data_IF_862632754232
#
_entry.id   IF_862632754232
#
_cell.length_a   1.000
_cell.length_b   1.000
_cell.length_c   1.000
_cell.angle_alpha   90.00
_cell.angle_beta   90.00
_cell.angle_gamma   90.00
#
_symmetry.space_group_name_H-M   'P 1'
#
loop_
_entity.id
_entity.type
_entity.pdbx_description
1 polymer ?
#
# COMPACT_ATOMS: atom_id res chain seq x y z
N UNK A 1 12.65 23.38 22.50
CA UNK A 1 11.51 24.01 21.23
C UNK A 1 12.57 23.66 19.73
N UNK A 2 12.57 22.88 18.98
CA UNK A 2 13.31 22.54 18.27
C UNK A 2 13.21 23.42 16.91
N UNK A 3 14.31 23.94 16.23
CA UNK A 3 14.10 24.63 14.98
C UNK A 3 12.74 23.92 13.98
N UNK A 4 12.00 23.84 13.69
CA UNK A 4 10.75 23.55 12.78
C UNK A 4 11.96 24.37 11.16
N UNK A 5 13.09 23.35 10.91
CA UNK A 5 13.06 23.34 9.38
C UNK A 5 12.45 23.27 8.52
N UNK A 6 12.54 24.41 8.01
CA UNK A 6 11.73 24.69 5.91
C UNK A 6 12.00 23.12 5.51
N UNK A 7 10.59 22.40 4.95
CA UNK A 7 10.59 21.17 4.14
C UNK A 7 9.92 22.13 2.79
N UNK A 8 10.04 21.73 2.14
CA UNK A 8 9.56 22.39 0.27
C UNK A 8 9.51 21.32 -0.58
N UNK A 9 8.05 21.29 -0.57
CA UNK A 9 7.87 19.95 -1.82
C UNK A 9 7.54 20.98 -2.82
N UNK A 10 8.03 20.51 -4.22
CA UNK A 10 7.41 21.25 -5.17
C UNK A 10 7.10 19.49 -6.69
N UNK A 11 5.80 19.93 -6.97
CA UNK A 11 6.10 18.88 -8.43
C UNK A 11 6.68 20.33 -9.80
N UNK A 12 7.20 19.24 -11.02
CA UNK A 12 7.28 19.73 -12.11
C UNK A 12 7.63 18.65 -12.89
N UNK A 13 7.86 19.09 -14.08
CA UNK A 13 8.30 18.26 -15.33
C UNK A 13 9.40 17.98 -15.34
N UNK A 14 9.46 16.70 -15.69
CA UNK A 14 11.00 16.28 -15.46
C UNK A 14 10.88 15.93 -17.49
N UNK A 15 11.94 17.50 -17.87
CA UNK A 15 12.27 17.75 -19.26
C UNK A 15 13.61 16.66 -19.93
N UNK A 16 14.65 16.18 -18.61
CA UNK A 16 14.95 15.05 -18.94
C UNK A 16 14.64 13.76 -19.62
N UNK A 17 13.71 13.30 -19.14
CA UNK A 17 13.21 12.04 -19.40
C UNK A 17 12.48 12.27 -20.98
N UNK A 18 12.48 11.05 -21.43
CA UNK A 18 11.80 10.70 -22.34
C UNK A 18 10.30 11.49 -23.16
N UNK A 19 10.57 12.43 -23.82
CA UNK A 19 8.95 13.43 -24.10
C UNK A 19 7.74 12.52 -24.51
N UNK A 20 6.49 12.58 -24.90
CA UNK A 20 6.17 12.12 -25.45
C UNK A 20 4.99 12.88 -26.42
N UNK A 21 5.18 13.48 -27.87
CA UNK A 21 4.56 13.91 -29.00
C UNK A 21 3.10 13.90 -28.70
N UNK A 22 2.31 14.96 -28.87
CA UNK A 22 1.12 14.74 -29.22
C UNK A 22 0.96 16.32 -29.81
N UNK A 23 -0.12 16.01 -31.02
CA UNK A 23 -0.36 17.73 -31.43
C UNK A 23 0.93 18.68 -31.48
N UNK A 24 1.92 17.90 -32.17
CA UNK A 24 3.11 18.79 -31.83
C UNK A 24 3.37 19.94 -30.47
N UNK A 25 3.15 19.64 -29.68
CA UNK A 25 3.31 19.50 -27.91
C UNK A 25 4.10 18.54 -27.08
N UNK A 26 5.19 18.18 -26.25
CA UNK A 26 5.65 17.76 -25.68
C UNK A 26 5.12 17.44 -24.28
N UNK A 27 4.99 16.51 -24.00
CA UNK A 27 4.38 15.67 -22.43
C UNK A 27 5.52 15.27 -22.22
N UNK A 28 5.85 15.64 -20.88
CA UNK A 28 6.77 14.99 -19.42
C UNK A 28 5.97 14.46 -18.85
N UNK A 29 6.93 13.41 -17.71
CA UNK A 29 6.62 12.53 -16.46
C UNK A 29 6.63 13.83 -15.62
N UNK A 30 5.47 13.75 -14.63
CA UNK A 30 5.39 14.55 -13.48
C UNK A 30 6.50 13.88 -12.49
N UNK A 31 7.49 15.02 -11.90
CA UNK A 31 8.16 14.42 -10.80
C UNK A 31 7.97 15.46 -9.43
N UNK A 32 8.47 15.20 -8.34
CA UNK A 32 8.38 15.97 -6.96
C UNK A 32 9.79 16.23 -6.76
N UNK A 33 9.95 17.61 -6.58
CA UNK A 33 11.67 18.06 -5.93
C UNK A 33 11.22 18.27 -4.44
N UNK A 34 11.99 17.91 -3.57
CA UNK A 34 11.88 17.89 -2.10
C UNK A 34 13.24 18.78 -1.73
N UNK A 35 13.30 19.94 -0.73
CA UNK A 35 14.10 20.01 -0.36
C UNK A 35 13.85 20.58 1.23
N UNK A 36 15.36 19.91 1.72
CA UNK A 36 15.11 19.81 3.63
C UNK A 36 16.80 19.98 4.25
N UNK A 37 16.83 20.65 5.08
CA UNK A 37 17.73 20.67 5.76
C UNK A 37 19.14 21.04 4.34
N UNK A 38 19.35 21.86 3.47
CA UNK A 38 19.58 22.16 2.46
C UNK A 38 20.34 20.86 1.41
N UNK A 39 19.76 19.59 1.73
CA UNK A 39 19.60 18.88 0.73
C UNK A 39 18.84 18.72 -0.17
N UNK A 40 18.99 18.28 -1.50
CA UNK A 40 17.61 17.86 -2.31
C UNK A 40 17.65 16.69 -2.61
N UNK A 41 16.34 15.96 -3.30
CA UNK A 41 15.82 14.47 -4.01
C UNK A 41 14.89 14.99 -4.86
N UNK A 42 14.47 13.87 -5.67
CA UNK A 42 13.75 13.79 -6.99
C UNK A 42 13.28 12.72 -7.04
N UNK A 43 11.61 12.56 -6.77
CA UNK A 43 11.20 11.39 -6.77
C UNK A 43 9.79 11.65 -8.13
N UNK A 44 9.35 10.32 -8.65
CA UNK A 44 8.47 10.31 -9.61
C UNK A 44 7.49 10.36 -8.61
N UNK A 45 6.35 11.16 -9.19
CA UNK A 45 4.74 11.35 -8.82
C UNK A 45 4.01 10.04 -9.01
N UNK A 46 3.42 9.97 -8.21
CA UNK A 46 2.55 8.61 -8.19
C UNK A 46 1.25 9.04 -8.21
N UNK A 47 0.76 10.17 -8.57
CA UNK A 47 -0.72 10.90 -9.03
C UNK A 47 -1.46 9.97 -9.80
N UNK A 48 -0.60 9.97 -10.75
CA UNK A 48 -0.99 8.92 -11.91
C UNK A 48 -1.32 7.41 -11.28
N UNK A 49 -1.12 7.19 -10.21
CA UNK A 49 -1.42 5.51 -9.90
C UNK A 49 -3.46 5.73 -9.19
N UNK A 50 -4.29 7.29 -9.06
CA UNK A 50 -5.60 7.36 -8.44
C UNK A 50 -5.94 8.33 -9.97
N UNK A 51 -5.11 8.75 -10.73
CA UNK A 51 -6.31 9.35 -11.90
C UNK A 51 -6.93 8.51 -12.95
N UNK A 52 -6.60 7.11 -12.87
CA UNK A 52 -7.75 6.02 -13.53
C UNK A 52 -9.18 6.34 -13.14
N UNK A 53 -8.98 6.26 -11.37
CA UNK A 53 -10.72 6.36 -10.87
C UNK A 53 -11.08 7.66 -11.61
N UNK A 54 -10.57 8.80 -12.00
CA UNK A 54 -11.13 10.11 -12.15
C UNK A 54 -11.33 10.07 -14.17
N UNK A 55 -10.80 9.07 -14.69
CA UNK A 55 -10.87 8.95 -16.20
C UNK A 55 -11.99 9.62 -16.98
N UNK A 56 -13.33 9.71 -16.12
CA UNK A 56 -14.26 10.57 -16.73
C UNK A 56 -14.08 11.93 -16.28
N UNK A 57 -13.61 12.65 -15.34
CA UNK A 57 -13.43 13.93 -15.32
C UNK A 57 -12.04 14.33 -16.10
N UNK A 58 -11.03 13.64 -16.33
CA UNK A 58 -9.87 13.86 -17.15
C UNK A 58 -10.30 13.74 -18.97
N UNK A 59 -11.16 13.01 -18.87
CA UNK A 59 -12.06 13.02 -20.15
C UNK A 59 -12.45 14.61 -20.74
N UNK A 60 -13.06 15.31 -20.01
CA UNK A 60 -13.99 16.35 -20.00
C UNK A 60 -12.61 17.57 -19.96
N UNK A 61 -11.70 17.45 -19.32
CA UNK A 61 -10.51 18.11 -19.26
C UNK A 61 -10.15 18.37 -20.91
N UNK A 62 -10.14 17.35 -21.44
CA UNK A 62 -9.17 16.69 -22.02
C UNK A 62 -9.84 16.74 -23.71
N UNK A 63 -11.33 17.26 -23.33
CA UNK A 63 -12.58 17.45 -24.91
C UNK A 63 -12.72 15.54 -25.16
N UNK A 64 -12.89 14.85 -24.35
CA UNK A 64 -13.01 13.52 -24.61
C UNK A 64 -12.33 12.89 -25.80
N UNK A 65 -10.94 13.51 -26.02
CA UNK A 65 -9.66 12.89 -26.52
C UNK A 65 -9.07 11.86 -26.05
N UNK A 66 -9.22 10.74 -26.81
CA UNK A 66 -8.76 9.33 -26.30
C UNK A 66 -7.22 9.48 -25.73
N UNK A 67 -6.79 9.38 -27.02
CA UNK A 67 -5.07 9.68 -26.55
C UNK A 67 -4.78 10.98 -25.71
N UNK A 68 -5.45 11.73 -25.74
CA UNK A 68 -5.03 12.63 -24.94
C UNK A 68 -5.58 12.13 -23.23
N UNK A 69 -6.82 11.93 -22.52
CA UNK A 69 -7.19 11.56 -21.95
C UNK A 69 -6.15 10.31 -21.44
N UNK A 70 -5.55 9.67 -22.04
CA UNK A 70 -4.59 8.27 -21.51
C UNK A 70 -3.72 8.89 -21.50
N UNK A 71 -2.91 9.93 -21.81
CA UNK A 71 -1.54 10.60 -22.03
C UNK A 71 -1.64 11.25 -20.42
N UNK A 72 -2.61 12.06 -19.89
CA UNK A 72 -2.90 13.05 -18.68
C UNK A 72 -3.03 11.91 -17.68
N UNK A 73 -4.12 10.89 -17.86
CA UNK A 73 -4.23 9.95 -16.85
C UNK A 73 -2.94 9.10 -16.35
N UNK A 74 -1.97 8.53 -17.65
CA UNK A 74 -0.65 8.00 -17.18
C UNK A 74 0.63 9.02 -16.45
N UNK A 75 -0.21 10.14 -16.36
CA UNK A 75 1.27 11.09 -15.55
C UNK A 75 1.83 12.17 -16.14
N UNK A 76 1.57 11.98 -17.59
CA UNK A 76 2.35 13.23 -18.50
C UNK A 76 1.53 14.56 -19.06
N UNK A 77 2.04 15.60 -18.61
CA UNK A 77 1.34 16.92 -19.32
C UNK A 77 2.33 17.51 -19.69
N UNK A 78 2.20 18.40 -20.45
CA UNK A 78 3.14 19.73 -20.83
C UNK A 78 2.92 20.73 -19.86
N UNK A 79 3.82 22.04 -19.95
CA UNK A 79 4.34 23.21 -19.01
C UNK A 79 2.38 24.09 -19.32
N UNK A 80 2.03 24.27 -20.77
CA UNK A 80 0.92 24.83 -20.36
C UNK A 80 -0.49 24.49 -19.59
N UNK A 81 -0.65 22.60 -19.92
CA UNK A 81 -1.88 21.96 -19.32
C UNK A 81 -1.31 22.23 -17.80
N UNK A 82 -0.18 21.73 -17.41
CA UNK A 82 0.40 22.01 -15.85
C UNK A 82 -0.09 23.26 -15.28
N UNK A 83 0.85 24.27 -16.28
CA UNK A 83 0.33 25.62 -15.53
C UNK A 83 -1.02 25.99 -15.68
N UNK A 84 -1.89 25.55 -16.62
CA UNK A 84 -3.40 25.69 -16.21
C UNK A 84 -3.88 24.96 -15.25
N UNK A 85 -3.85 23.70 -14.80
CA UNK A 85 -4.00 22.96 -13.81
C UNK A 85 -4.14 23.54 -12.60
N UNK A 86 -3.11 24.00 -12.24
CA UNK A 86 -2.43 24.42 -11.00
C UNK A 86 -2.95 26.13 -11.05
N UNK A 87 -2.60 27.16 -11.69
CA UNK A 87 -3.53 28.09 -11.66
C UNK A 87 -5.13 28.39 -11.65
N UNK A 88 -5.64 26.98 -12.07
CA UNK A 88 -7.28 27.29 -11.95
C UNK A 88 -7.95 25.98 -11.03
N UNK A 89 -6.77 25.40 -10.33
CA UNK A 89 -7.19 24.69 -9.46
C UNK A 89 -7.84 23.25 -9.95
N UNK A 90 -7.79 22.77 -10.80
CA UNK A 90 -8.47 21.95 -11.30
C UNK A 90 -8.73 20.45 -10.99
N UNK A 91 -9.71 20.30 -10.65
CA UNK A 91 -9.96 18.61 -9.88
C UNK A 91 -9.67 17.59 -11.13
N UNK A 92 -10.01 16.58 -11.10
CA UNK A 92 -8.81 16.12 -9.57
C UNK A 92 -7.37 16.56 -9.71
N UNK A 93 -6.79 16.90 -10.62
CA UNK A 93 -5.14 16.49 -10.59
C UNK A 93 -4.43 17.81 -9.56
N UNK A 94 -4.99 18.86 -9.52
CA UNK A 94 -4.09 20.05 -8.32
C UNK A 94 -4.54 19.28 -7.24
N UNK A 95 -5.76 18.70 -7.11
CA UNK A 95 -5.88 18.46 -5.36
C UNK A 95 -5.04 17.10 -5.22
N UNK A 96 -4.48 16.50 -6.24
CA UNK A 96 -3.99 15.14 -6.02
C UNK A 96 -2.75 15.30 -5.73
N UNK A 97 -2.15 16.36 -6.29
CA UNK A 97 -0.75 16.95 -6.18
C UNK A 97 -0.54 17.71 -4.75
N UNK A 98 -1.46 18.28 -4.20
CA UNK A 98 -1.77 19.01 -2.84
C UNK A 98 -1.67 17.77 -1.44
N UNK A 99 -1.88 16.97 -1.70
CA UNK A 99 -2.50 15.81 -1.17
C UNK A 99 -0.87 14.80 -1.30
N UNK A 100 -0.42 14.59 -2.18
CA UNK A 100 0.87 14.14 -2.08
C UNK A 100 2.27 15.04 -1.87
N UNK A 101 2.18 16.18 -1.76
CA UNK A 101 2.99 17.02 -0.83
C UNK A 101 2.64 17.30 0.59
N UNK A 102 1.70 16.93 1.11
CA UNK A 102 0.95 16.69 2.41
C UNK A 102 1.75 15.36 3.13
N UNK A 103 1.65 14.47 1.94
CA UNK A 103 2.21 12.85 2.65
C UNK A 103 3.51 13.22 2.75
N UNK A 104 4.30 13.26 1.64
CA UNK A 104 5.87 13.62 1.79
C UNK A 104 6.18 14.56 2.45
N UNK A 105 5.28 15.45 3.21
CA UNK A 105 5.81 16.52 4.72
C UNK A 105 5.55 15.59 5.49
N UNK A 106 4.47 14.62 5.52
CA UNK A 106 4.58 13.83 6.98
C UNK A 106 5.41 12.70 6.73
N UNK A 107 6.01 12.02 5.60
CA UNK A 107 7.30 11.19 5.81
C UNK A 107 8.58 12.39 6.00
N UNK A 108 8.57 12.96 5.45
CA UNK A 108 9.67 13.57 6.05
C UNK A 108 9.95 14.17 7.41
N UNK A 109 8.79 14.45 8.08
CA UNK A 109 8.52 14.75 9.43
C UNK A 109 8.73 13.57 10.49
N UNK A 110 8.15 12.52 9.93
CA UNK A 110 8.36 11.37 10.26
C UNK A 110 10.36 10.58 10.42
N UNK A 111 11.07 10.91 9.41
CA UNK A 111 11.87 10.48 9.54
C UNK A 111 13.12 11.76 10.07
N UNK A 112 12.16 12.72 10.85
CA UNK A 112 13.40 13.72 12.16
C UNK A 112 14.42 14.34 11.33
N UNK A 113 14.24 15.38 9.80
CA UNK A 113 15.43 15.21 9.67
C UNK A 113 16.24 16.61 9.88
N UNK A 114 15.69 17.69 11.23
CA UNK A 114 16.23 18.44 12.55
C UNK A 114 17.18 17.47 13.12
N UNK A 115 16.61 16.66 13.92
CA UNK A 115 17.53 15.44 15.16
C UNK A 115 18.12 14.55 14.66
N UNK A 116 17.61 14.15 13.45
CA UNK A 116 18.12 12.69 13.08
C UNK A 116 19.49 13.31 12.27
N UNK A 117 21.02 12.88 12.82
CA UNK A 117 22.19 13.20 12.29
C UNK A 117 22.80 12.47 10.90
N UNK A 118 22.36 11.44 11.06
CA UNK A 118 22.13 10.33 9.91
C UNK A 118 20.75 10.35 8.22
N UNK A 119 20.13 11.55 9.03
CA UNK A 119 19.43 11.74 7.85
C UNK A 119 19.69 12.07 6.81
N UNK A 120 19.08 11.55 5.61
CA UNK A 120 19.51 11.29 3.95
C UNK A 120 18.42 11.71 3.19
N UNK A 121 18.28 12.28 2.35
CA UNK A 121 17.26 12.29 0.88
C UNK A 121 17.60 11.04 -0.05
N UNK A 122 18.90 10.74 -0.11
CA UNK A 122 19.75 9.66 -1.20
C UNK A 122 18.61 8.32 -1.50
N UNK A 123 17.72 7.95 -0.59
CA UNK A 123 16.83 6.71 -0.18
C UNK A 123 15.58 7.00 -0.49
N UNK A 124 15.00 8.07 -0.05
CA UNK A 124 13.78 8.87 -0.06
C UNK A 124 13.04 8.32 -1.00
N UNK A 125 13.16 7.70 -2.54
CA UNK A 125 12.33 6.62 -3.21
C UNK A 125 11.55 5.77 -2.69
N UNK A 126 12.93 5.04 -1.52
CA UNK A 126 12.23 3.50 -0.82
C UNK A 126 11.50 4.05 0.18
N UNK A 127 11.70 5.16 0.79
CA UNK A 127 10.61 5.38 2.01
C UNK A 127 9.58 5.90 1.14
N UNK A 128 9.59 6.81 -0.08
CA UNK A 128 8.31 7.23 -0.49
C UNK A 128 7.54 5.91 -0.75
N UNK A 129 8.39 5.07 -1.44
CA UNK A 129 7.64 3.54 -1.58
C UNK A 129 6.93 2.92 -0.71
N UNK A 130 7.68 2.88 0.60
CA UNK A 130 7.49 2.10 1.63
C UNK A 130 5.96 2.84 2.55
N UNK A 131 5.90 4.37 2.41
CA UNK A 131 5.25 4.98 3.31
C UNK A 131 4.13 5.39 2.35
N UNK A 132 3.76 4.96 1.41
CA UNK A 132 2.80 5.06 0.35
C UNK A 132 2.06 3.52 0.26
N UNK A 133 2.86 2.39 1.10
CA UNK A 133 2.55 1.12 0.43
C UNK A 133 0.90 0.92 1.25
N UNK A 134 -0.22 0.03 0.17
CA UNK A 134 -1.37 -0.02 0.99
C UNK A 134 -1.70 -1.26 1.67
N UNK A 135 -1.65 -0.82 3.08
CA UNK A 135 -1.42 -1.84 4.20
C UNK A 135 -2.19 -3.26 3.85
N UNK A 136 -3.40 -2.93 3.94
CA UNK A 136 -4.30 -4.28 3.27
C UNK A 136 -3.47 -5.02 2.30
N UNK A 137 -3.08 -4.73 1.38
CA UNK A 137 -2.57 -5.65 0.14
C UNK A 137 -1.09 -6.48 0.32
N UNK A 138 0.23 -5.18 1.46
CA UNK A 138 0.72 -5.70 1.79
C UNK A 138 0.46 -6.98 2.91
N UNK A 139 -0.01 -6.72 3.71
CA UNK A 139 -1.00 -8.10 4.65
C UNK A 139 -1.13 -9.34 4.09
N UNK A 140 -2.45 -9.27 3.03
CA UNK A 140 -2.72 -10.36 2.03
C UNK A 140 -1.64 -10.82 1.20
N UNK A 141 -0.66 -10.07 0.80
CA UNK A 141 -0.06 -11.08 0.11
C UNK A 141 1.55 -11.46 0.84
N UNK A 142 1.64 -10.99 2.35
CA UNK A 142 2.48 -11.75 3.05
C UNK A 142 1.59 -12.72 3.53
N UNK A 143 0.95 -12.77 3.97
CA UNK A 143 0.62 -13.97 4.39
C UNK A 143 -0.18 -14.92 3.76
N UNK A 144 -0.40 -14.86 2.07
CA UNK A 144 -0.38 -15.83 0.93
C UNK A 144 0.72 -16.35 0.89
N UNK A 145 2.20 -15.31 0.71
CA UNK A 145 3.10 -16.29 0.34
C UNK A 145 3.79 -17.33 2.23
N UNK A 146 3.42 -16.95 3.03
CA UNK A 146 3.95 -17.52 4.30
C UNK A 146 3.18 -18.79 4.05
N UNK A 147 1.85 -18.79 3.57
CA UNK A 147 0.57 -20.01 3.81
C UNK A 147 1.41 -20.64 2.87
N UNK A 148 1.10 -20.25 1.79
CA UNK A 148 2.17 -21.04 0.37
C UNK A 148 3.32 -21.91 0.35
N UNK A 149 4.04 -21.05 1.19
CA UNK A 149 5.24 -21.46 1.58
C UNK A 149 5.15 -22.83 2.90
N UNK A 150 4.40 -22.96 3.44
CA UNK A 150 3.63 -24.02 4.88
C UNK A 150 3.18 -25.08 4.20
N UNK A 151 2.40 -24.49 3.12
CA UNK A 151 1.83 -25.72 2.37
C UNK A 151 2.35 -26.37 1.21
N UNK A 152 3.51 -25.96 0.26
CA UNK A 152 4.55 -26.41 -0.07
C UNK A 152 5.54 -27.51 0.74
N UNK A 153 5.87 -27.09 1.85
CA UNK A 153 6.48 -27.71 2.87
C UNK A 153 6.00 -28.68 3.14
N UNK A 154 4.54 -28.79 3.39
CA UNK A 154 3.70 -29.67 3.75
C UNK A 154 3.41 -31.02 2.79
N UNK A 155 3.61 -30.10 1.23
CA UNK A 155 3.04 -31.17 0.44
C UNK A 155 4.47 -32.07 0.19
N UNK A 156 5.57 -31.75 0.13
CA UNK A 156 7.21 -31.89 -0.04
C UNK A 156 7.09 -33.18 0.75
N UNK A 157 6.75 -33.07 2.19
CA UNK A 157 6.58 -34.35 3.19
C UNK A 157 5.82 -35.37 2.97
N UNK A 158 4.80 -34.92 2.53
CA UNK A 158 3.96 -36.17 2.11
C UNK A 158 3.88 -36.68 0.71
N UNK A 159 4.79 -36.23 0.07
CA UNK A 159 5.10 -36.88 -1.49
C UNK A 159 4.78 -38.83 -0.95
N UNK A 160 6.32 -38.82 -0.69
CA UNK A 160 6.15 -40.37 -0.37
C UNK A 160 5.53 -40.99 1.04
N UNK A 161 4.96 -40.48 1.63
CA UNK A 161 4.32 -41.08 2.75
C UNK A 161 2.94 -41.57 2.84
N UNK A 162 2.97 -42.78 2.92
CA UNK A 162 1.37 -43.38 2.22
C UNK A 162 0.27 -43.25 3.19
N UNK A 163 0.81 -42.89 4.43
CA UNK A 163 -0.07 -42.64 5.77
C UNK A 163 -0.51 -41.36 5.74
N UNK A 164 -0.33 -40.43 4.57
CA UNK A 164 -0.34 -38.71 4.50
C UNK A 164 -0.86 -38.67 3.15
N UNK A 165 -1.35 -39.66 2.59
CA UNK A 165 -1.82 -39.33 1.28
C UNK A 165 -2.82 -38.80 1.45
N UNK A 166 -4.40 -38.37 2.33
CA UNK A 166 -4.83 -37.54 2.45
C UNK A 166 -4.43 -35.81 2.39
N UNK A 167 -3.24 -35.74 3.06
CA UNK A 167 -2.72 -34.31 3.19
C UNK A 167 -1.90 -33.83 1.92
N UNK A 168 -1.46 -34.66 1.32
CA UNK A 168 -0.81 -34.76 -0.06
C UNK A 168 -2.34 -34.36 -1.12
N UNK A 169 -2.96 -34.41 -1.41
CA UNK A 169 -4.33 -34.14 -1.93
C UNK A 169 -4.87 -33.18 -1.87
N UNK A 170 -5.17 -32.86 -0.54
CA UNK A 170 -5.01 -31.39 0.22
C UNK A 170 -4.63 -30.12 -0.07
N UNK A 171 -3.36 -30.41 0.08
CA UNK A 171 -1.48 -29.56 -0.40
C UNK A 171 -1.68 -29.67 -1.81
N UNK A 172 -1.81 -30.61 -2.32
CA UNK A 172 -1.96 -30.76 -3.87
C UNK A 172 -3.64 -29.38 -4.61
N UNK A 173 -4.65 -29.40 -4.06
CA UNK A 173 -5.18 -29.11 -4.22
C UNK A 173 -5.11 -27.59 -4.30
N UNK A 174 -4.59 -27.08 -2.81
CA UNK A 174 -4.46 -26.01 -2.34
C UNK A 174 -3.70 -25.10 -3.29
N UNK A 175 -2.69 -25.93 -3.94
CA UNK A 175 -1.19 -25.04 -4.52
C UNK A 175 -1.42 -24.75 -6.15
N UNK A 176 -2.22 -26.07 -6.31
CA UNK A 176 -2.49 -26.08 -8.06
C UNK A 176 -3.93 -25.39 -8.58
N UNK A 177 -5.09 -25.26 -7.72
CA UNK A 177 -6.18 -25.47 -8.42
C UNK A 177 -6.91 -24.10 -7.70
N UNK A 178 -6.17 -23.20 -6.39
CA UNK A 178 -6.70 -21.84 -5.97
C UNK A 178 -5.89 -20.99 -6.71
N UNK A 179 -6.69 -19.90 -7.27
CA UNK A 179 -6.62 -18.77 -7.82
C UNK A 179 -5.96 -17.87 -6.42
N UNK A 180 -4.49 -17.99 -6.55
CA UNK A 180 -4.01 -16.92 -5.80
C UNK A 180 -3.98 -15.61 -5.50
N UNK A 181 -4.27 -15.23 -7.09
CA UNK A 181 -4.57 -13.61 -7.54
C UNK A 181 -5.75 -13.00 -6.57
N UNK A 182 -7.04 -13.96 -6.43
CA UNK A 182 -7.69 -13.36 -5.36
C UNK A 182 -7.27 -12.89 -3.45
N UNK A 183 -8.16 -12.64 -3.11
CA UNK A 183 -7.84 -11.97 -1.63
C UNK A 183 -7.24 -12.95 -0.63
N UNK A 184 -6.70 -13.23 -0.17
CA UNK A 184 -6.28 -14.29 1.27
C UNK A 184 -7.58 -14.54 2.23
N UNK A 185 -8.13 -13.40 2.20
CA UNK A 185 -9.55 -13.09 3.13
C UNK A 185 -10.55 -14.19 2.73
N UNK A 186 -10.95 -13.98 1.60
CA UNK A 186 -11.71 -14.80 0.43
C UNK A 186 -11.88 -16.19 0.73
N UNK A 187 -10.82 -16.48 -0.10
CA UNK A 187 -9.80 -17.62 0.38
C UNK A 187 -10.26 -18.58 1.33
N UNK A 188 -9.78 -18.02 2.59
CA UNK A 188 -9.78 -18.48 4.31
C UNK A 188 -11.23 -18.69 4.09
N UNK A 189 -12.09 -17.67 4.25
CA UNK A 189 -13.34 -17.68 4.64
C UNK A 189 -14.16 -18.77 4.04
N UNK A 190 -14.30 -18.85 2.47
CA UNK A 190 -14.61 -19.77 1.69
C UNK A 190 -14.13 -20.97 1.88
N UNK A 191 -13.16 -21.56 2.16
CA UNK A 191 -12.41 -22.54 2.37
C UNK A 191 -12.73 -23.16 3.71
N UNK A 192 -13.32 -22.36 4.29
CA UNK A 192 -13.64 -22.88 5.91
C UNK A 192 -14.72 -23.35 5.68
N UNK A 193 -15.92 -22.79 4.69
CA UNK A 193 -17.16 -22.71 4.72
C UNK A 193 -17.48 -23.97 3.70
N UNK A 194 -16.55 -24.18 2.92
CA UNK A 194 -16.79 -25.15 1.75
C UNK A 194 -16.11 -26.63 1.95
N UNK A 195 -14.89 -26.90 2.70
CA UNK A 195 -14.19 -27.50 2.90
C UNK A 195 -13.69 -27.93 4.41
N UNK A 196 -14.77 -27.69 5.68
CA UNK A 196 -14.18 -27.52 7.04
C UNK A 196 -12.62 -28.51 7.22
N UNK A 197 -13.30 -29.35 6.99
CA UNK A 197 -12.28 -30.54 7.82
C UNK A 197 -11.21 -31.01 7.03
N UNK A 198 -11.09 -30.79 5.78
CA UNK A 198 -9.60 -30.95 5.01
C UNK A 198 -9.06 -29.74 5.32
N UNK A 199 -9.59 -28.68 5.64
CA UNK A 199 -8.91 -26.98 5.64
C UNK A 199 -8.34 -27.17 7.55
N UNK A 200 -8.76 -27.86 8.08
CA UNK A 200 -8.78 -28.04 9.64
C UNK A 200 -7.82 -28.98 9.69
N UNK A 201 -7.42 -30.67 8.82
CA UNK A 201 -6.48 -31.11 8.46
C UNK A 201 -4.94 -30.31 8.23
N UNK A 202 -4.89 -29.30 7.20
CA UNK A 202 -3.89 -28.35 7.10
C UNK A 202 -3.43 -27.44 8.06
N UNK A 203 -4.93 -26.75 9.00
CA UNK A 203 -4.76 -25.38 9.51
C UNK A 203 -4.02 -26.37 10.58
N UNK A 204 -4.09 -27.62 11.02
CA UNK A 204 -3.28 -27.84 12.49
C UNK A 204 -2.02 -28.45 12.34
N UNK A 205 -1.81 -28.40 10.94
CA UNK A 205 -0.38 -28.65 11.10
C UNK A 205 0.71 -27.69 10.32
N UNK A 206 0.15 -26.22 10.15
CA UNK A 206 0.83 -25.13 10.00
C UNK A 206 1.60 -24.85 11.21
N UNK A 207 2.55 -24.01 11.19
CA UNK A 207 3.35 -22.98 12.50
C UNK A 207 2.32 -22.61 13.46
N UNK A 208 2.63 -22.66 14.48
CA UNK A 208 1.95 -21.69 15.48
C UNK A 208 2.05 -20.06 14.98
N UNK A 209 3.68 -19.70 14.54
CA UNK A 209 3.54 -18.20 13.93
C UNK A 209 2.98 -17.74 12.84
N UNK A 210 2.73 -19.15 11.97
CA UNK A 210 1.86 -18.40 11.03
C UNK A 210 0.03 -18.57 11.34
N UNK A 211 -0.47 -19.46 12.06
CA UNK A 211 -1.94 -19.40 12.41
C UNK A 211 -1.88 -17.99 12.95
N UNK A 212 -1.06 -17.28 14.00
CA UNK A 212 -1.16 -16.45 15.06
C UNK A 212 -1.54 -15.27 13.87
N UNK A 213 -0.57 -15.35 12.68
CA UNK A 213 -0.68 -14.51 11.44
C UNK A 213 -1.74 -14.41 11.23
N UNK A 214 -2.09 -15.21 10.53
CA UNK A 214 -3.47 -15.75 10.03
C UNK A 214 -4.72 -14.85 10.66
N UNK A 215 -4.72 -15.07 12.16
CA UNK A 215 -5.73 -14.59 12.84
C UNK A 215 -5.61 -13.29 13.38
N UNK A 216 -4.58 -13.01 13.47
CA UNK A 216 -4.07 -11.56 13.42
C UNK A 216 -4.90 -10.81 12.13
N UNK A 217 -4.37 -11.13 10.53
CA UNK A 217 -5.00 -11.04 9.59
C UNK A 217 -6.66 -10.58 9.43
N UNK A 218 -7.02 -12.05 9.96
CA UNK A 218 -8.68 -11.93 9.48
C UNK A 218 -8.90 -11.34 10.72
N UNK A 219 -8.42 -10.82 12.10
CA UNK A 219 -9.38 -9.89 13.24
C UNK A 219 -9.22 -8.27 11.98
N UNK A 220 -7.94 -7.86 11.40
CA UNK A 220 -7.90 -6.88 10.55
C UNK A 220 -8.78 -6.57 9.63
N UNK A 221 -9.17 -7.60 9.23
CA UNK A 221 -9.86 -7.53 8.00
C UNK A 221 -11.33 -7.39 8.17
N UNK A 222 -11.81 -8.30 9.35
CA UNK A 222 -13.07 -7.75 9.78
C UNK A 222 -13.14 -6.18 10.26
N UNK A 223 -12.02 -5.62 10.65
CA UNK A 223 -12.18 -3.66 11.05
C UNK A 223 -11.88 -3.18 10.00
N UNK A 224 -11.55 -3.35 8.79
CA UNK A 224 -10.53 -2.77 7.64
C UNK A 224 -11.48 -1.64 6.88
N UNK A 225 -13.15 -2.39 6.93
CA UNK A 225 -13.88 -1.22 6.30
C UNK A 225 -14.46 0.42 7.79
N UNK A 226 -14.11 -0.15 8.70
CA UNK A 226 -14.50 0.77 9.74
C UNK A 226 -12.93 1.61 9.86
N UNK A 227 -11.84 1.52 9.94
CA UNK A 227 -10.63 1.93 9.20
C UNK A 227 -10.54 3.03 8.41
N UNK A 228 -11.11 2.36 6.98
CA UNK A 228 -11.62 3.28 6.24
C UNK A 228 -12.48 4.33 6.38
N UNK A 229 -13.68 3.78 7.03
CA UNK A 229 -14.46 5.03 7.32
C UNK A 229 -14.24 6.34 8.61
N UNK A 230 -13.57 5.70 9.45
CA UNK A 230 -12.59 6.64 10.01
C UNK A 230 -12.10 7.18 9.62
N UNK A 231 -11.00 7.22 8.55
CA UNK A 231 -10.17 8.03 7.87
C UNK A 231 -10.57 9.16 6.56
N UNK A 232 -11.54 8.36 6.23
CA UNK A 232 -12.58 9.02 5.26
C UNK A 232 -13.47 10.48 5.74
N UNK A 233 -13.95 10.29 7.13
CA UNK A 233 -14.42 10.97 7.94
C UNK A 233 -13.86 12.25 8.10
N UNK A 234 -12.41 12.01 8.30
CA UNK A 234 -11.13 12.73 8.86
C UNK A 234 -10.48 13.93 8.04
N UNK A 235 -10.29 13.08 6.68
CA UNK A 235 -9.99 13.35 5.55
C UNK A 235 -10.59 13.99 4.42
N UNK A 236 -11.83 14.19 4.50
CA UNK A 236 -12.87 14.72 3.81
C UNK A 236 -12.73 15.13 2.08
N UNK A 237 -12.37 14.21 1.24
CA UNK A 237 -12.22 14.27 0.07
C UNK A 237 -10.83 14.09 -0.44
N UNK A 238 -9.72 13.67 0.87
CA UNK A 238 -8.09 13.24 0.40
C UNK A 238 -8.14 11.95 0.14
N UNK A 239 -7.64 11.50 -0.80
CA UNK A 239 -7.17 9.69 -1.54
C UNK A 239 -6.81 8.89 0.39
N UNK A 240 -7.76 8.24 0.86
CA UNK A 240 -7.88 7.73 1.64
C UNK A 240 -7.30 6.40 1.22
N UNK A 241 -5.95 6.08 0.66
CA UNK A 241 -5.44 4.69 0.72
C UNK A 241 -4.91 4.30 2.50
N UNK A 242 -5.12 3.30 3.22
CA UNK A 242 -4.95 2.65 4.17
C UNK A 242 -3.26 2.69 4.22
N UNK A 243 -2.54 3.42 4.29
CA UNK A 243 -0.88 3.44 3.93
C UNK A 243 -0.06 3.19 5.46
N UNK A 244 0.95 2.30 5.00
CA UNK A 244 1.93 1.95 6.16
C UNK A 244 2.50 3.21 6.87
N UNK A 245 2.54 4.76 6.43
CA UNK A 245 2.15 6.16 6.94
C UNK A 245 1.57 6.24 7.95
N UNK A 246 0.21 6.08 7.97
CA UNK A 246 -1.17 6.04 8.84
C UNK A 246 -0.79 4.99 9.76
N UNK A 247 -0.62 3.98 9.17
CA UNK A 247 -0.18 2.78 10.21
C UNK A 247 0.62 3.12 11.28
N UNK A 248 1.90 3.74 10.77
CA UNK A 248 2.97 4.04 11.84
C UNK A 248 2.40 5.19 12.81
N UNK A 249 1.60 6.30 12.59
CA UNK A 249 0.65 7.40 13.13
C UNK A 249 -0.37 7.25 13.80
N UNK A 250 -1.12 6.57 13.00
CA UNK A 250 -2.66 6.37 13.82
C UNK A 250 -3.52 5.26 14.07
N UNK A 251 -3.02 4.30 12.34
CA UNK A 251 -4.28 2.76 12.57
C UNK A 251 -3.85 1.35 13.35
N UNK A 252 -2.51 1.87 14.16
CA UNK A 252 -2.33 1.16 14.73
C UNK A 252 -2.82 1.02 15.99
N UNK A 253 -2.74 2.44 16.88
CA UNK A 253 -3.42 2.95 18.02
C UNK A 253 -4.74 2.46 17.87
N UNK A 254 -5.50 2.68 16.61
CA UNK A 254 -7.20 2.76 16.87
C UNK A 254 -7.45 1.14 16.26
N UNK A 255 -6.90 0.54 16.09
CA UNK A 255 -6.84 -0.90 15.62
C UNK A 255 -6.95 -1.55 17.14
N UNK A 256 -5.46 -1.02 17.94
CA UNK A 256 -4.96 -2.03 19.42
C UNK A 256 -6.57 -1.47 20.52
N UNK A 257 -7.48 -0.35 20.21
CA UNK A 257 -8.63 -0.33 20.96
C UNK A 257 -9.57 -1.00 20.57
N UNK A 258 -9.98 -1.15 19.14
CA UNK A 258 -11.21 -2.27 18.46
C UNK A 258 -10.58 -3.42 19.30
N UNK A 259 -9.69 -4.07 18.99
CA UNK A 259 -9.05 -5.22 19.43
C UNK A 259 -9.27 -5.56 21.13
N UNK A 260 -8.88 -4.63 21.80
CA UNK A 260 -9.01 -4.90 23.29
C UNK A 260 -10.63 -4.86 23.75
N UNK A 261 -11.34 -3.81 22.87
CA UNK A 261 -12.92 -4.39 23.12
C UNK A 261 -13.60 -5.69 23.01
N UNK A 262 -12.33 -6.57 22.12
CA UNK A 262 -13.23 -7.98 21.35
C UNK A 262 -12.57 -8.93 22.27
N UNK A 263 -11.42 -8.84 22.06
CA UNK A 263 -10.40 -9.73 22.17
C UNK A 263 -9.41 -9.95 23.95
N UNK A 264 -9.53 -8.97 24.82
CA UNK A 264 -8.97 -8.41 25.82
C UNK A 264 -7.42 -7.85 25.27
N UNK A 265 -6.68 -7.15 26.61
CA UNK A 265 -5.51 -6.48 26.20
C UNK A 265 -4.41 -6.79 25.40
N UNK A 266 -4.43 -8.00 26.67
CA UNK A 266 -2.74 -8.83 25.82
C UNK A 266 -2.74 -10.11 24.61
N UNK A 267 -4.61 -10.19 24.08
CA UNK A 267 -4.53 -10.96 22.95
C UNK A 267 -4.15 -9.86 21.30
N UNK A 268 -5.21 -8.54 22.08
CA UNK A 268 -5.02 -7.71 21.38
C UNK A 268 -4.02 -7.05 21.06
N UNK A 269 -2.73 -7.12 21.89
CA UNK A 269 -1.47 -6.10 22.12
C UNK A 269 -0.77 -7.54 20.92
N UNK A 270 -0.98 -8.58 21.59
CA UNK A 270 -0.05 -10.01 20.38
C UNK A 270 -0.89 -10.26 18.92
N UNK A 271 -1.88 -9.41 18.61
CA UNK A 271 -2.07 -9.20 17.28
C UNK A 271 -2.03 -7.94 16.57
N UNK A 272 -1.85 -7.27 17.27
CA UNK A 272 -1.16 -5.92 16.82
C UNK A 272 0.19 -5.79 16.48
N UNK A 273 1.23 -6.28 17.36
CA UNK A 273 2.75 -6.51 17.27
C UNK A 273 2.49 -7.61 16.20
N UNK A 274 1.86 -8.76 15.98
CA UNK A 274 2.10 -9.76 14.70
C UNK A 274 2.30 -9.12 13.54
N UNK A 275 0.66 -8.09 13.89
CA UNK A 275 0.64 -7.35 12.24
C UNK A 275 1.91 -6.33 11.82
N UNK A 276 2.25 -5.81 12.69
CA UNK A 276 3.42 -4.90 12.94
C UNK A 276 4.36 -5.18 12.34
N UNK A 277 4.85 -6.54 12.81
CA UNK A 277 6.30 -7.27 12.26
C UNK A 277 6.02 -7.90 10.89
N UNK A 278 4.86 -7.93 10.59
CA UNK A 278 4.69 -8.49 9.19
C UNK A 278 5.23 -7.57 8.16
N UNK A 279 3.83 -6.23 9.15
CA UNK A 279 4.12 -5.02 7.82
C UNK A 279 5.80 -4.26 7.85
N UNK A 280 6.71 -4.51 9.18
CA UNK A 280 7.80 -4.06 9.17
C UNK A 280 8.53 -5.14 8.00
N UNK A 281 8.59 -6.54 8.10
CA UNK A 281 9.45 -7.24 7.33
C UNK A 281 9.34 -6.94 6.36
N UNK A 282 7.77 -7.33 5.65
CA UNK A 282 7.50 -7.13 4.22
C UNK A 282 7.45 -5.58 3.39
N UNK A 283 7.73 -4.53 4.24
CA UNK A 283 7.95 -3.26 3.48
C UNK A 283 9.63 -2.58 3.50
N UNK A 284 9.86 -3.28 4.47
CA UNK A 284 11.39 -3.07 4.50
C UNK A 284 12.71 -4.17 3.92
N UNK A 285 12.00 -5.56 3.75
CA UNK A 285 12.46 -7.00 3.24
C UNK A 285 12.60 -6.44 1.06
N UNK A 286 12.05 -5.59 0.59
CA UNK A 286 12.20 -4.95 -0.67
C UNK A 286 13.53 -4.39 -0.94
N UNK A 287 14.29 -3.97 -0.57
CA UNK A 287 15.29 -3.79 -0.65
C UNK A 287 16.76 -4.56 -0.85
#
# INVERSE_FOLDING_TARGET
MGNEGKITVKHYLNKRAKARVYKNEAYYPLYIQIIVAGKKAQVKSKINEHLNIYKSDIGRLTNNDPTFTEMVATGFFSDAILNKLIENKIFPIYYLMEDEKVIIDRIIRLLEPFNNADFNLSTFSNDYQKYTAEISNVLDNTIKAKYLGEVKTLFLKAIDDEENRNLFKISNFLIHFINWENSFSNYYDSTQEILPDEFKAIETKLSKELRKAIRSYMAFHSRVNIVKRFFEKREQGKLSTLSYLDWQTEIKHFIQNEFNEIFGEQKSQDYVDCLDNLLSESVIGEQ
#
